data_IF_980328170627
#
_entry.id   IF_980328170627
#
_cell.length_a   1.000
_cell.length_b   1.000
_cell.length_c   1.000
_cell.angle_alpha   90.00
_cell.angle_beta   90.00
_cell.angle_gamma   90.00
#
_symmetry.space_group_name_H-M   'P 1'
#
loop_
_entity.id
_entity.type
_entity.pdbx_description
1 polymer ?
#
# COMPACT_ATOMS: atom_id res chain seq x y z
N UNK A 1 -18.19 -30.46 73.16
CA UNK A 1 -17.63 -30.81 72.08
C UNK A 1 -18.45 -30.41 70.86
N UNK A 2 -17.80 -28.68 70.77
CA UNK A 2 -17.99 -28.07 69.69
C UNK A 2 -17.32 -28.32 67.89
N UNK A 3 -18.44 -28.75 67.28
CA UNK A 3 -17.72 -28.92 65.73
C UNK A 3 -16.22 -27.56 64.96
N UNK A 4 -15.30 -27.74 65.37
CA UNK A 4 -14.12 -27.06 65.09
C UNK A 4 -13.84 -28.04 63.35
N UNK A 5 -14.11 -28.65 62.79
CA UNK A 5 -13.44 -29.34 62.28
C UNK A 5 -13.87 -28.72 60.37
N UNK A 6 -15.65 -28.35 60.86
CA UNK A 6 -16.75 -27.99 59.47
C UNK A 6 -16.01 -26.58 59.56
N UNK A 7 -16.32 -25.50 60.37
CA UNK A 7 -15.53 -24.09 60.56
C UNK A 7 -14.11 -24.07 59.52
N UNK A 8 -13.37 -24.57 59.58
CA UNK A 8 -11.36 -24.53 59.84
C UNK A 8 -12.28 -25.18 57.76
N UNK A 9 -12.64 -26.21 57.21
CA UNK A 9 -12.67 -26.43 56.03
C UNK A 9 -13.52 -25.32 55.50
N UNK A 10 -14.73 -24.78 55.55
CA UNK A 10 -15.44 -24.22 55.23
C UNK A 10 -14.28 -22.40 55.05
N UNK A 11 -13.68 -22.24 55.98
CA UNK A 11 -12.73 -20.78 56.00
C UNK A 11 -11.51 -21.49 54.94
N UNK A 12 -11.28 -22.31 54.13
CA UNK A 12 -9.64 -22.68 53.57
C UNK A 12 -10.87 -22.63 52.44
N UNK A 13 -12.02 -23.19 52.15
CA UNK A 13 -12.97 -23.40 51.16
C UNK A 13 -12.88 -22.17 50.21
N UNK A 14 -13.34 -21.19 51.24
CA UNK A 14 -13.96 -19.52 50.53
C UNK A 14 -12.90 -19.07 50.71
N UNK A 15 -11.35 -19.25 51.32
CA UNK A 15 -10.57 -18.32 50.96
C UNK A 15 -9.79 -19.00 49.48
N UNK A 16 -9.88 -20.35 49.16
CA UNK A 16 -9.78 -20.54 47.93
C UNK A 16 -10.58 -20.26 46.76
N UNK A 17 -11.71 -20.62 46.72
CA UNK A 17 -12.69 -19.71 46.12
C UNK A 17 -12.44 -18.29 45.70
N UNK A 18 -11.78 -17.57 46.71
CA UNK A 18 -12.21 -15.74 46.75
C UNK A 18 -10.22 -15.99 45.79
N UNK A 19 -9.41 -16.44 46.41
CA UNK A 19 -8.50 -16.65 45.33
C UNK A 19 -8.09 -17.04 43.58
N UNK A 20 -8.77 -17.79 43.49
CA UNK A 20 -9.28 -18.54 42.20
C UNK A 20 -10.01 -17.40 41.57
N UNK A 21 -10.90 -16.44 42.36
CA UNK A 21 -11.82 -15.06 41.90
C UNK A 21 -10.95 -14.14 41.56
N UNK A 22 -10.27 -13.98 42.18
CA UNK A 22 -8.91 -12.36 42.24
C UNK A 22 -8.13 -13.14 41.02
N UNK A 23 -7.75 -14.16 40.79
CA UNK A 23 -7.08 -14.69 40.09
C UNK A 23 -7.67 -14.26 38.36
N UNK A 24 -8.94 -14.64 38.39
CA UNK A 24 -9.60 -14.98 37.20
C UNK A 24 -10.12 -13.51 36.85
N UNK A 25 -10.16 -12.94 38.18
CA UNK A 25 -10.37 -11.34 37.64
C UNK A 25 -9.26 -10.26 37.28
N UNK A 26 -7.90 -11.22 37.64
CA UNK A 26 -6.38 -10.43 37.65
C UNK A 26 -5.87 -10.98 35.44
N UNK A 27 -6.58 -11.79 35.47
CA UNK A 27 -6.75 -12.68 34.18
C UNK A 27 -7.66 -11.84 33.29
N UNK A 28 -8.83 -11.91 33.21
CA UNK A 28 -9.46 -11.09 32.38
C UNK A 28 -9.28 -9.70 32.53
N UNK A 29 -8.56 -8.79 33.46
CA UNK A 29 -7.74 -7.36 32.97
C UNK A 29 -6.83 -7.42 32.25
N UNK A 30 -5.83 -8.47 32.28
CA UNK A 30 -4.96 -8.57 31.60
C UNK A 30 -5.06 -9.33 30.36
N UNK A 31 -6.36 -9.91 30.13
CA UNK A 31 -6.53 -10.42 28.68
C UNK A 31 -7.47 -9.19 28.04
N UNK A 32 -8.09 -8.35 28.80
CA UNK A 32 -8.05 -6.73 28.59
C UNK A 32 -6.93 -5.93 27.81
N UNK A 33 -6.48 -5.82 28.72
CA UNK A 33 -5.22 -5.24 28.69
C UNK A 33 -4.09 -5.54 27.53
N UNK A 34 -4.15 -6.87 27.37
CA UNK A 34 -3.40 -7.32 26.04
C UNK A 34 -4.28 -7.65 24.77
N UNK A 35 -5.52 -7.32 25.04
CA UNK A 35 -6.56 -6.87 23.82
C UNK A 35 -6.63 -5.43 23.03
N UNK A 36 -6.56 -4.82 24.72
CA UNK A 36 -6.59 -3.62 24.03
C UNK A 36 -4.79 -2.95 23.76
N UNK A 37 -3.71 -3.48 23.83
CA UNK A 37 -2.45 -2.94 23.24
C UNK A 37 -2.19 -3.72 22.36
N UNK A 38 -3.30 -4.93 22.00
CA UNK A 38 -3.58 -5.75 20.71
C UNK A 38 -3.84 -4.49 19.73
N UNK A 39 -4.86 -4.27 20.19
CA UNK A 39 -5.58 -3.14 19.06
C UNK A 39 -5.35 -2.32 19.35
N UNK A 40 -3.75 -1.42 19.21
CA UNK A 40 -2.97 -0.21 18.95
C UNK A 40 -2.08 -0.41 18.34
N UNK A 41 -2.06 -1.25 17.11
CA UNK A 41 -1.10 -0.93 16.04
C UNK A 41 -1.63 -2.23 14.87
N UNK A 42 -2.15 -1.71 13.69
CA UNK A 42 -0.81 -1.36 12.47
C UNK A 42 -0.98 0.15 12.86
N UNK A 43 0.47 0.48 13.69
CA UNK A 43 1.17 1.12 13.17
C UNK A 43 1.82 1.13 12.18
N UNK A 44 1.45 1.39 10.67
CA UNK A 44 1.66 1.30 9.71
C UNK A 44 2.93 2.61 9.52
N UNK A 45 4.17 2.53 9.78
CA UNK A 45 4.58 3.56 9.10
C UNK A 45 4.34 3.93 8.08
N UNK A 46 3.85 5.43 7.96
CA UNK A 46 3.24 6.34 6.98
C UNK A 46 4.46 6.17 5.74
N UNK A 47 4.36 6.46 5.02
CA UNK A 47 5.87 6.04 3.88
C UNK A 47 6.51 7.30 4.58
N UNK A 48 7.90 7.03 4.17
CA UNK A 48 9.12 8.39 5.15
C UNK A 48 9.32 8.98 3.66
N UNK A 49 8.80 10.29 3.27
CA UNK A 49 9.23 10.81 2.55
C UNK A 49 10.69 11.56 1.83
N UNK A 50 11.55 11.05 0.96
CA UNK A 50 13.04 11.34 1.02
C UNK A 50 13.06 12.53 -0.33
N UNK A 51 14.24 13.10 -0.31
CA UNK A 51 14.97 14.41 -0.47
C UNK A 51 15.62 13.34 -0.81
N UNK A 52 16.13 13.68 -3.32
CA UNK A 52 17.26 13.49 -3.28
C UNK A 52 17.59 14.69 -4.37
N UNK A 53 18.92 15.33 -3.80
CA UNK A 53 19.31 16.10 -5.64
C UNK A 53 19.76 15.00 -6.60
N UNK A 54 19.69 15.44 -8.11
CA UNK A 54 19.67 14.40 -8.66
C UNK A 54 20.61 15.09 -9.78
N UNK A 55 22.27 14.19 -9.28
CA UNK A 55 23.25 15.02 -9.98
C UNK A 55 23.50 15.41 -11.14
N UNK A 56 22.62 14.96 -12.15
CA UNK A 56 22.40 14.86 -13.66
C UNK A 56 21.48 16.56 -14.00
N UNK A 57 20.77 16.38 -13.65
CA UNK A 57 19.60 17.69 -13.71
C UNK A 57 19.61 18.66 -12.38
N UNK A 58 20.37 18.09 -11.50
CA UNK A 58 20.55 19.29 -10.37
C UNK A 58 18.96 19.34 -10.06
N UNK A 59 18.03 18.77 -10.05
CA UNK A 59 16.63 18.38 -9.60
C UNK A 59 16.53 17.96 -8.53
N UNK A 60 15.65 18.48 -7.27
CA UNK A 60 15.36 17.91 -5.65
C UNK A 60 14.10 16.89 -5.75
N UNK A 61 14.18 15.44 -6.36
CA UNK A 61 13.75 14.74 -6.08
C UNK A 61 13.22 14.18 -5.50
N UNK A 62 11.67 14.52 -5.18
CA UNK A 62 11.07 14.06 -3.42
C UNK A 62 9.86 12.70 -4.23
N UNK A 63 10.04 11.71 -3.22
CA UNK A 63 9.96 10.76 -3.12
C UNK A 63 9.44 9.85 -2.54
N UNK A 64 8.52 8.79 -2.05
CA UNK A 64 8.46 7.56 -0.91
C UNK A 64 9.83 6.41 -0.93
N UNK A 65 10.50 6.75 0.26
CA UNK A 65 11.07 5.90 0.86
C UNK A 65 10.91 4.16 0.23
N UNK A 66 9.14 3.91 0.19
CA UNK A 66 8.46 2.78 0.56
C UNK A 66 7.43 2.86 -0.84
N UNK A 67 7.17 2.18 -1.80
CA UNK A 67 6.36 2.67 -2.81
C UNK A 67 5.26 1.71 -2.25
N UNK A 68 3.59 2.24 -2.35
CA UNK A 68 2.77 2.06 -2.07
C UNK A 68 2.33 0.89 -2.59
N UNK A 69 1.96 -0.35 -2.06
CA UNK A 69 1.91 -1.64 -2.58
C UNK A 69 0.40 -2.04 -2.76
N UNK A 70 0.44 -3.01 -3.47
CA UNK A 70 -1.39 -3.84 -3.95
C UNK A 70 -0.92 -5.18 -4.05
N UNK A 71 -1.48 -5.90 -3.50
CA UNK A 71 -1.67 -7.44 -3.44
C UNK A 71 -2.88 -7.70 -4.27
N UNK A 72 -2.19 -9.09 -5.55
CA UNK A 72 -3.33 -9.91 -6.13
C UNK A 72 -3.28 -11.19 -5.19
N UNK A 73 -4.70 -11.86 -5.32
CA UNK A 73 -4.50 -13.27 -5.16
C UNK A 73 -5.70 -13.85 -5.92
N UNK A 74 -5.93 -14.29 -7.23
CA UNK A 74 -6.44 -14.97 -8.00
C UNK A 74 -5.74 -16.67 -7.98
N UNK A 75 -6.68 -17.13 -7.34
CA UNK A 75 -6.04 -18.91 -7.43
C UNK A 75 -5.44 -19.44 -6.46
N UNK A 76 -4.13 -19.83 -7.20
CA UNK A 76 -2.26 -20.12 -7.18
C UNK A 76 -1.63 -18.56 -8.16
N UNK A 77 -2.44 -17.50 -8.24
CA UNK A 77 -1.48 -16.60 -9.25
C UNK A 77 -1.53 -15.32 -7.90
N UNK A 78 -0.16 -15.01 -7.93
CA UNK A 78 0.03 -13.36 -7.01
C UNK A 78 0.29 -12.72 -8.05
N UNK A 79 -0.26 -11.49 -8.45
CA UNK A 79 0.25 -10.21 -8.65
C UNK A 79 0.56 -9.21 -7.52
N UNK A 80 1.32 -8.36 -7.72
CA UNK A 80 1.92 -7.39 -6.83
C UNK A 80 2.08 -6.06 -7.66
N UNK A 81 1.57 -4.58 -7.55
CA UNK A 81 1.74 -3.48 -8.07
C UNK A 81 1.98 -2.71 -7.02
N UNK A 82 2.88 -1.70 -7.40
CA UNK A 82 3.38 -0.54 -6.97
C UNK A 82 3.23 0.75 -7.71
N UNK A 83 2.75 1.66 -6.86
CA UNK A 83 2.50 2.84 -7.32
C UNK A 83 3.47 3.66 -6.59
N UNK A 84 4.25 4.91 -6.93
CA UNK A 84 5.46 5.44 -6.59
C UNK A 84 4.79 7.09 -7.14
N UNK A 85 4.66 7.95 -6.08
CA UNK A 85 4.96 9.50 -6.73
C UNK A 85 5.76 9.87 -6.36
N UNK A 86 6.30 10.67 -7.80
CA UNK A 86 7.43 11.67 -7.34
C UNK A 86 7.19 12.68 -8.66
N UNK A 87 8.34 13.76 -6.92
CA UNK A 87 7.71 15.18 -8.06
C UNK A 87 9.42 15.88 -8.50
N UNK A 88 9.88 16.28 -9.32
CA UNK A 88 11.28 16.91 -9.58
C UNK A 88 10.71 18.59 -9.38
N UNK A 89 11.67 19.32 -8.44
CA UNK A 89 11.79 20.29 -8.11
C UNK A 89 13.35 21.15 -8.19
N UNK A 90 13.42 22.46 -8.72
CA UNK A 90 14.62 22.97 -8.58
C UNK A 90 14.47 23.41 -7.34
N UNK A 91 15.83 23.91 -7.58
CA UNK A 91 16.64 24.09 -6.00
C UNK A 91 16.27 25.69 -5.67
N UNK A 92 15.64 26.50 -6.25
CA UNK A 92 14.43 27.65 -5.85
C UNK A 92 13.18 27.40 -5.38
N UNK A 93 12.84 26.12 -5.27
CA UNK A 93 11.44 25.66 -4.75
C UNK A 93 10.23 24.95 -6.29
N UNK A 94 10.68 25.74 -7.30
CA UNK A 94 9.53 25.37 -8.17
C UNK A 94 9.66 23.99 -8.83
N UNK A 95 7.98 23.55 -8.85
CA UNK A 95 7.95 22.32 -9.64
C UNK A 95 7.76 21.91 -10.99
N UNK A 96 9.32 21.26 -11.88
CA UNK A 96 9.44 20.77 -12.56
C UNK A 96 8.63 20.11 -13.01
N UNK A 97 8.34 18.96 -12.23
CA UNK A 97 7.52 17.78 -12.90
C UNK A 97 6.59 16.91 -11.97
N UNK A 98 5.35 16.50 -12.16
CA UNK A 98 5.43 15.52 -11.25
C UNK A 98 4.68 14.07 -12.03
N UNK A 99 4.71 12.96 -11.49
CA UNK A 99 4.91 11.52 -12.10
C UNK A 99 4.29 10.66 -11.17
N UNK A 100 3.29 9.83 -11.56
CA UNK A 100 3.05 8.69 -10.80
C UNK A 100 3.51 7.61 -11.30
N UNK A 101 4.42 6.59 -10.61
CA UNK A 101 5.07 5.33 -11.54
C UNK A 101 4.00 4.11 -11.30
N UNK A 102 3.99 3.21 -11.96
CA UNK A 102 3.45 2.40 -11.20
C UNK A 102 3.97 0.88 -12.14
N UNK A 103 4.24 0.16 -11.26
CA UNK A 103 5.01 -1.16 -11.65
C UNK A 103 4.14 -2.24 -11.20
N UNK A 104 3.87 -2.74 -12.18
CA UNK A 104 3.18 -4.41 -12.19
C UNK A 104 4.15 -5.66 -12.22
N UNK A 105 4.35 -6.52 -11.25
CA UNK A 105 4.98 -7.77 -11.37
C UNK A 105 3.46 -8.71 -11.16
N UNK A 106 3.87 -10.06 -12.30
CA UNK A 106 2.70 -11.11 -11.74
C UNK A 106 3.61 -12.17 -12.10
N UNK A 107 3.64 -13.25 -10.78
CA UNK A 107 3.68 -14.38 -10.75
C UNK A 107 2.27 -15.43 -11.45
N UNK A 108 2.51 -16.12 -12.73
CA UNK A 108 1.60 -17.05 -12.94
C UNK A 108 2.47 -18.51 -13.26
N UNK A 109 1.34 -19.70 -12.13
CA UNK A 109 1.66 -20.55 -12.31
C UNK A 109 0.50 -21.52 -12.87
N UNK A 110 0.69 -22.30 -14.13
CA UNK A 110 -0.11 -22.81 -14.89
C UNK A 110 -0.04 -22.55 -16.19
N UNK A 111 -1.48 -22.98 -16.80
CA UNK A 111 -1.85 -22.86 -18.13
C UNK A 111 -1.49 -21.44 -18.88
N UNK A 112 -1.09 -21.08 -19.41
CA UNK A 112 -0.70 -19.33 -20.17
C UNK A 112 -2.20 -18.24 -19.93
N UNK A 113 -2.63 -17.79 -18.78
CA UNK A 113 -4.24 -16.63 -19.27
C UNK A 113 -3.23 -15.61 -18.89
N UNK A 114 -3.12 -14.64 -20.21
CA UNK A 114 -2.53 -13.47 -20.31
C UNK A 114 -3.22 -12.46 -20.00
N UNK A 115 -3.13 -12.26 -18.74
CA UNK A 115 -3.39 -11.02 -18.05
C UNK A 115 -2.78 -10.42 -16.71
N UNK A 116 -1.27 -10.48 -17.77
CA UNK A 116 -0.25 -8.99 -17.11
C UNK A 116 -1.51 -7.47 -17.17
N UNK A 117 -1.36 -6.67 -16.29
CA UNK A 117 -2.17 -5.69 -16.11
C UNK A 117 -0.85 -5.00 -17.34
N UNK A 118 -1.10 -4.36 -18.12
CA UNK A 118 -0.60 -3.52 -19.48
C UNK A 118 -1.18 -2.36 -19.22
N UNK A 119 0.30 -1.16 -19.06
CA UNK A 119 -0.30 -0.11 -18.43
C UNK A 119 0.45 1.06 -19.09
N UNK A 120 1.93 0.31 -19.90
CA UNK A 120 2.76 1.55 -20.90
C UNK A 120 2.38 2.51 -22.10
N UNK A 121 2.68 2.32 -22.57
CA UNK A 121 2.19 3.62 -24.05
C UNK A 121 2.00 2.59 -24.96
N UNK A 122 2.79 1.55 -25.10
CA UNK A 122 3.06 0.51 -26.34
C UNK A 122 1.50 -0.17 -25.84
N UNK A 123 0.92 -0.39 -25.00
CA UNK A 123 -0.31 -0.85 -24.71
C UNK A 123 -1.53 -0.24 -24.63
N UNK A 124 -1.51 1.16 -25.06
CA UNK A 124 -2.82 2.41 -24.66
C UNK A 124 -2.62 2.57 -23.60
N UNK A 125 -1.94 1.99 -22.30
CA UNK A 125 -2.16 2.20 -21.01
C UNK A 125 -2.72 3.47 -20.31
N UNK A 126 -3.89 3.68 -19.30
CA UNK A 126 -4.26 4.74 -19.08
C UNK A 126 -4.59 4.64 -17.69
N UNK A 127 -4.29 5.33 -16.53
CA UNK A 127 -4.76 5.34 -15.07
C UNK A 127 -5.86 6.28 -15.04
N UNK A 128 -7.31 5.82 -14.87
CA UNK A 128 -8.49 6.27 -14.58
C UNK A 128 -8.71 6.35 -12.60
N UNK A 129 -8.13 8.08 -12.36
CA UNK A 129 -8.60 8.29 -10.77
C UNK A 129 -10.62 8.60 -10.58
N UNK A 130 -11.39 7.86 -10.29
CA UNK A 130 -12.49 8.34 -9.77
C UNK A 130 -12.51 9.12 -8.38
N UNK A 131 -12.32 10.40 -8.02
CA UNK A 131 -12.46 10.76 -6.65
C UNK A 131 -14.07 11.30 -6.58
N UNK A 132 -14.17 11.94 -5.53
CA UNK A 132 -15.79 12.00 -4.59
C UNK A 132 -16.45 12.76 -6.13
N UNK A 133 -16.43 13.85 -6.44
CA UNK A 133 -16.76 14.41 -8.42
C UNK A 133 -16.19 14.38 -9.37
N UNK A 134 -15.00 14.25 -9.03
CA UNK A 134 -14.61 13.56 -10.76
C UNK A 134 -13.61 12.73 -10.75
N UNK A 135 -13.56 12.70 -12.37
CA UNK A 135 -12.44 11.93 -12.88
C UNK A 135 -11.30 12.59 -13.49
N UNK A 136 -10.08 11.81 -12.71
CA UNK A 136 -8.88 12.11 -13.94
C UNK A 136 -8.34 10.91 -14.67
N UNK A 137 -7.90 11.40 -15.91
CA UNK A 137 -7.57 10.30 -16.73
C UNK A 137 -6.26 11.06 -17.18
N UNK A 138 -5.18 9.57 -17.21
CA UNK A 138 -3.92 9.84 -17.49
C UNK A 138 -3.14 8.84 -18.39
N UNK A 139 -2.78 8.91 -19.50
CA UNK A 139 -1.89 8.12 -20.45
C UNK A 139 -0.92 8.14 -19.64
N UNK A 140 -0.50 6.98 -20.32
CA UNK A 140 1.16 6.39 -19.47
C UNK A 140 1.75 6.92 -20.71
N UNK A 141 3.22 7.70 -20.15
CA UNK A 141 4.10 8.73 -21.41
C UNK A 141 5.76 7.35 -21.09
N UNK A 142 5.46 6.12 -21.31
CA UNK A 142 6.39 5.37 -21.05
C UNK A 142 6.07 4.36 -22.13
N UNK A 143 7.03 3.42 -23.03
CA UNK A 143 7.02 2.44 -23.61
C UNK A 143 7.24 1.44 -23.22
N UNK A 144 7.65 1.47 -21.71
CA UNK A 144 8.48 -0.03 -21.32
C UNK A 144 7.47 -0.80 -21.12
N UNK A 145 7.61 -2.13 -21.84
CA UNK A 145 6.91 -3.13 -20.53
C UNK A 145 8.53 -4.54 -20.68
N UNK A 146 8.64 -4.44 -19.73
CA UNK A 146 10.11 -5.75 -19.62
C UNK A 146 9.36 -7.29 -19.34
N UNK A 147 9.60 -8.06 -19.86
CA UNK A 147 8.89 -9.82 -19.63
C UNK A 147 10.02 -10.05 -19.99
N UNK A 148 10.14 -10.85 -18.48
CA UNK A 148 11.17 -11.86 -17.84
C UNK A 148 10.80 -13.08 -18.11
N UNK A 149 10.60 -13.95 -19.36
CA UNK A 149 10.34 -14.90 -19.13
C UNK A 149 11.11 -16.07 -18.35
N UNK A 150 11.29 -16.35 -17.19
CA UNK A 150 11.94 -17.29 -16.05
C UNK A 150 11.22 -18.63 -16.52
N UNK A 151 11.36 -19.67 -17.59
CA UNK A 151 11.08 -20.99 -17.89
C UNK A 151 11.84 -21.43 -16.61
N UNK A 152 11.24 -22.22 -15.61
CA UNK A 152 11.10 -22.99 -15.12
C UNK A 152 10.18 -24.28 -14.96
N UNK A 153 10.35 -24.95 -15.88
CA UNK A 153 9.57 -25.97 -16.02
C UNK A 153 9.31 -26.55 -14.43
N UNK A 154 8.98 -26.68 -13.74
CA UNK A 154 8.45 -27.62 -12.19
C UNK A 154 7.04 -28.33 -12.61
N UNK A 155 6.98 -29.72 -13.05
CA UNK A 155 6.24 -30.62 -13.53
C UNK A 155 5.28 -30.03 -14.21
N UNK A 156 5.23 -29.62 -15.79
CA UNK A 156 4.34 -29.39 -16.44
C UNK A 156 3.85 -27.97 -16.13
N UNK A 157 4.01 -27.32 -15.31
CA UNK A 157 3.45 -25.95 -14.77
C UNK A 157 4.45 -24.94 -15.62
N UNK A 158 4.48 -24.10 -16.77
CA UNK A 158 5.01 -23.14 -16.89
C UNK A 158 4.84 -21.44 -15.60
N UNK A 159 5.82 -21.01 -15.51
CA UNK A 159 5.97 -20.59 -14.71
C UNK A 159 6.06 -18.94 -15.56
N UNK A 160 5.54 -18.30 -15.76
CA UNK A 160 5.69 -17.11 -16.80
C UNK A 160 6.04 -15.77 -15.40
N UNK A 161 7.24 -14.99 -14.98
CA UNK A 161 7.00 -13.69 -14.71
C UNK A 161 7.02 -12.51 -15.40
N UNK A 162 6.47 -11.54 -15.30
CA UNK A 162 6.20 -10.55 -15.70
C UNK A 162 6.44 -9.25 -15.01
N UNK A 163 6.74 -8.14 -15.62
CA UNK A 163 7.28 -6.63 -14.92
C UNK A 163 7.16 -6.03 -15.86
N UNK A 164 5.78 -4.96 -16.02
CA UNK A 164 5.33 -4.06 -16.41
C UNK A 164 5.27 -2.66 -15.96
N UNK A 165 6.11 -1.56 -16.46
CA UNK A 165 6.19 -0.29 -15.51
C UNK A 165 5.64 0.69 -16.34
N UNK A 166 4.61 1.30 -15.66
CA UNK A 166 3.77 2.99 -16.42
C UNK A 166 4.32 4.04 -15.89
N UNK A 167 4.37 5.04 -16.11
CA UNK A 167 4.49 6.27 -15.83
C UNK A 167 3.68 7.21 -16.05
N UNK A 168 3.05 8.29 -15.81
CA UNK A 168 1.75 8.90 -15.27
C UNK A 168 2.41 10.52 -15.45
N UNK A 169 2.18 11.24 -16.14
CA UNK A 169 2.32 12.57 -15.26
C UNK A 169 0.73 13.14 -14.66
N UNK A 170 1.60 14.07 -14.13
CA UNK A 170 -0.01 14.72 -13.31
C UNK A 170 0.52 16.41 -13.60
N UNK A 171 -0.69 17.07 -13.24
CA UNK A 171 -0.83 18.92 -13.03
C UNK A 171 -0.66 18.95 -11.56
N UNK A 172 -0.50 20.22 -11.32
CA UNK A 172 -0.13 20.17 -9.99
C UNK A 172 -1.62 20.43 -9.21
N UNK A 173 -2.83 20.98 -10.31
CA UNK A 173 -3.57 20.69 -10.25
C UNK A 173 -4.82 19.19 -9.72
N UNK A 174 -4.49 18.15 -10.48
CA UNK A 174 -4.90 17.34 -10.46
C UNK A 174 -3.86 16.40 -9.21
N UNK A 175 -2.30 16.48 -8.85
CA UNK A 175 -2.09 16.36 -7.67
C UNK A 175 -2.80 17.30 -6.08
N UNK A 176 -3.45 18.23 -6.28
CA UNK A 176 -4.20 18.51 -5.31
C UNK A 176 -5.15 18.15 -4.97
N UNK A 177 -6.10 17.86 -6.11
CA UNK A 177 -7.23 17.44 -6.49
C UNK A 177 -7.39 15.91 -5.83
N UNK A 178 -6.32 15.13 -6.05
CA UNK A 178 -6.10 13.92 -5.00
C UNK A 178 -5.74 14.09 -4.13
N UNK A 179 -5.16 15.10 -3.45
CA UNK A 179 -5.13 15.16 -1.68
C UNK A 179 -6.06 15.61 -1.69
N UNK A 180 -6.84 16.37 -2.34
CA UNK A 180 -8.19 16.88 -0.97
C UNK A 180 -9.23 15.92 -1.15
N UNK A 181 -9.07 15.23 -2.00
CA UNK A 181 -10.19 13.90 -1.95
C UNK A 181 -10.73 13.21 -0.63
N UNK A 182 -11.76 12.72 -0.56
CA UNK A 182 -12.39 11.58 0.82
C UNK A 182 -11.94 10.52 0.56
N UNK A 183 -12.19 10.18 -0.80
CA UNK A 183 -12.40 8.72 -1.51
C UNK A 183 -11.29 8.88 -2.98
N UNK A 184 -11.15 7.44 -3.04
CA UNK A 184 -10.11 7.45 -4.59
C UNK A 184 -10.87 5.81 -5.07
N UNK A 185 -10.80 5.66 -6.07
CA UNK A 185 -11.00 4.59 -7.04
C UNK A 185 -10.34 4.74 -8.06
N UNK A 186 -9.16 3.94 -8.73
CA UNK A 186 -8.04 3.94 -9.44
C UNK A 186 -8.56 2.64 -10.32
N UNK A 187 -8.26 2.66 -12.09
CA UNK A 187 -8.29 2.12 -12.39
C UNK A 187 -7.53 1.84 -13.79
N UNK A 188 -6.67 1.15 -14.09
CA UNK A 188 -5.59 0.76 -15.22
C UNK A 188 -6.17 0.14 -16.18
N UNK A 189 -6.68 0.80 -16.95
CA UNK A 189 -6.50 0.34 -18.75
C UNK A 189 -5.55 -0.49 -19.64
N UNK A 190 -5.20 -1.05 -20.26
CA UNK A 190 -4.60 -1.74 -20.97
C UNK A 190 -5.10 -2.41 -22.38
N UNK A 191 -4.14 -3.20 -22.81
CA UNK A 191 -4.18 -3.38 -24.21
C UNK A 191 -5.57 -4.20 -24.24
N UNK A 192 -6.46 -3.59 -25.46
CA UNK A 192 -7.78 -4.09 -25.84
C UNK A 192 -9.03 -3.24 -24.74
N UNK A 193 -8.60 -2.41 -24.07
CA UNK A 193 -9.82 -2.28 -23.38
C UNK A 193 -9.84 -2.75 -22.26
N UNK A 194 -8.85 -3.73 -21.79
CA UNK A 194 -9.05 -4.49 -20.36
C UNK A 194 -8.71 -3.55 -19.57
N UNK A 195 -9.28 -3.79 -18.37
CA UNK A 195 -9.31 -2.60 -17.06
C UNK A 195 -9.26 -3.27 -16.18
N UNK A 196 -8.71 -2.95 -15.08
CA UNK A 196 -8.26 -3.43 -13.15
C UNK A 196 -8.48 -2.24 -13.10
N UNK A 197 -10.06 -2.82 -11.98
CA UNK A 197 -9.97 -1.66 -10.45
C UNK A 197 -9.03 -1.80 -9.63
N UNK A 198 -8.92 -1.00 -8.88
CA UNK A 198 -8.45 -0.96 -7.60
C UNK A 198 -8.92 0.08 -6.93
N UNK A 199 -9.46 -0.45 -5.41
CA UNK A 199 -9.16 -2.19 -5.43
C UNK A 199 -10.34 -2.58 -6.15
N UNK A 200 -10.31 -4.22 -6.42
CA UNK A 200 -10.86 -5.00 -6.86
C UNK A 200 -10.84 -6.08 -6.05
N UNK A 201 -12.27 -6.99 -5.95
CA UNK A 201 -12.58 -8.27 -5.16
C UNK A 201 -11.10 -9.45 -5.13
N UNK A 202 -10.01 -8.91 -5.64
CA UNK A 202 -8.61 -9.78 -5.51
C UNK A 202 -7.76 -8.82 -5.51
N UNK A 203 -7.89 -7.56 -5.03
CA UNK A 203 -6.55 -6.97 -4.97
C UNK A 203 -7.02 -6.17 -3.67
N UNK A 204 -5.81 -6.47 -2.31
CA UNK A 204 -6.03 -6.26 -1.15
C UNK A 204 -5.23 -4.57 -1.67
N UNK A 205 -5.54 -3.25 -1.13
CA UNK A 205 -4.83 -2.17 -0.71
C UNK A 205 -4.24 -2.36 0.70
N UNK A 206 -2.83 -2.75 0.42
CA UNK A 206 -2.01 -2.72 1.55
C UNK A 206 -1.72 -1.37 2.51
N UNK A 207 -1.90 -0.41 1.96
CA UNK A 207 -1.74 0.84 2.49
C UNK A 207 -2.52 2.32 1.59
N UNK A 208 -3.28 2.99 2.72
CA UNK A 208 -4.52 3.79 2.32
C UNK A 208 -3.55 4.87 1.55
N UNK A 209 -4.11 4.73 0.16
CA UNK A 209 -3.63 5.97 -0.57
C UNK A 209 -3.72 7.06 -0.20
N UNK A 210 -4.98 7.74 0.30
CA UNK A 210 -4.75 9.05 0.35
C UNK A 210 -4.20 9.78 1.40
N UNK A 211 -4.07 9.39 2.60
CA UNK A 211 -3.29 9.88 3.53
C UNK A 211 -1.45 10.26 3.26
N UNK A 212 -1.26 9.59 2.29
CA UNK A 212 0.01 9.13 2.26
C UNK A 212 0.28 10.32 0.68
N UNK A 213 -0.75 10.30 -0.30
CA UNK A 213 -0.92 11.73 -1.50
C UNK A 213 -0.96 12.58 -0.91
N UNK A 214 -1.47 13.22 0.72
CA UNK A 214 -1.64 14.11 1.45
C UNK A 214 -0.47 14.72 2.00
N UNK A 215 0.42 13.50 2.15
CA UNK A 215 1.25 13.37 3.02
C UNK A 215 2.91 13.64 2.24
N UNK A 216 2.78 13.47 0.77
CA UNK A 216 3.78 14.09 -0.39
C UNK A 216 3.37 15.30 -1.09
N UNK A 217 1.91 15.22 -0.80
CA UNK A 217 1.69 17.22 -1.67
C UNK A 217 2.21 18.10 -0.45
N UNK A 218 1.79 17.96 0.64
CA UNK A 218 2.92 18.90 1.43
C UNK A 218 4.39 18.72 1.81
N UNK A 219 4.43 17.74 1.08
CA UNK A 219 6.03 17.89 1.26
C UNK A 219 6.56 18.10 0.11
N UNK A 220 5.88 18.32 -1.59
CA UNK A 220 6.40 19.01 -2.33
C UNK A 220 5.78 20.85 -2.33
N UNK A 221 4.92 21.21 -1.86
CA UNK A 221 4.57 22.55 -2.08
C UNK A 221 4.72 23.22 -0.72
N UNK A 222 4.44 22.38 0.47
CA UNK A 222 4.52 23.05 1.97
C UNK A 222 6.19 23.03 2.81
N UNK A 223 7.14 22.26 2.53
CA UNK A 223 8.41 21.50 2.81
C UNK A 223 9.50 23.28 1.93
N UNK A 224 10.18 23.11 2.88
CA UNK A 224 11.21 24.03 2.21
C UNK A 224 12.31 23.05 1.66
N UNK A 225 12.44 24.43 0.46
CA UNK A 225 13.64 22.89 -0.54
C UNK A 225 15.01 22.75 0.14
N UNK A 226 15.67 21.24 -0.15
CA UNK A 226 16.63 21.10 0.51
C UNK A 226 18.01 21.67 0.42
N UNK A 227 18.66 22.77 0.81
CA UNK A 227 19.48 23.65 0.68
C UNK A 227 20.79 22.60 0.30
N UNK A 228 21.60 22.75 -0.92
CA UNK A 228 22.64 22.26 -1.04
C UNK A 228 24.21 23.01 -0.28
N UNK A 229 24.29 22.12 0.77
CA UNK A 229 25.83 22.52 1.14
C UNK A 229 27.18 22.90 0.36
#
# INVERSE_FOLDING_TARGET
>A
MTNLSGSVLAAELALRLQTNTNIYIMYKLFLILVLALGLTAPVYAGNEIVRKVDDFSNLEIVTFKKQLKFERTKGVSIGTAWLTPEAARTQDGTVDSIRLKLIVKCNQTGMITRDPVRASQATGGTLKLKLDESVIELGAINQLSEVDFENSVIQGAYIADYTEQAIFSLSIEQLQAISAASTVKARVTGMNDLYYDLPHKHYKIHQDWLPEMRKFYNAVFNAAPTQTE
#
